data_IF_715472353392
#
_entry.id   IF_715472353392
#
_cell.length_a   1.000
_cell.length_b   1.000
_cell.length_c   1.000
_cell.angle_alpha   90.00
_cell.angle_beta   90.00
_cell.angle_gamma   90.00
#
_symmetry.space_group_name_H-M   'P 1'
#
loop_
_entity.id
_entity.type
_entity.pdbx_description
1 polymer ?
#
# COMPACT_ATOMS: atom_id res chain seq x y z
N UNK A 1 -31.89 11.39 27.70
CA UNK A 1 -30.70 11.18 27.17
C UNK A 1 -30.80 10.33 25.96
N UNK A 2 -30.78 10.86 24.58
CA UNK A 2 -30.74 10.22 23.94
C UNK A 2 -29.20 9.58 23.52
N UNK A 3 -29.00 8.24 23.87
CA UNK A 3 -27.81 7.40 23.29
C UNK A 3 -28.06 7.37 21.90
N UNK A 4 -26.65 7.31 20.98
CA UNK A 4 -26.54 7.70 19.57
C UNK A 4 -26.61 5.98 19.64
N UNK A 5 -27.03 5.28 18.90
CA UNK A 5 -27.24 4.09 18.40
C UNK A 5 -25.86 3.56 17.85
N UNK A 6 -25.08 2.68 18.43
CA UNK A 6 -24.25 3.02 17.72
C UNK A 6 -24.06 1.34 16.47
N UNK A 7 -23.84 1.56 15.32
CA UNK A 7 -23.45 0.89 14.74
C UNK A 7 -22.27 0.22 14.38
N UNK A 8 -22.85 -1.27 14.75
CA UNK A 8 -21.29 -2.03 14.56
C UNK A 8 -21.05 -2.74 13.20
N UNK A 9 -20.36 -2.54 12.85
CA UNK A 9 -19.60 -3.38 11.47
C UNK A 9 -18.83 -4.83 11.49
N UNK A 10 -19.43 -5.90 11.05
CA UNK A 10 -18.53 -7.24 10.98
C UNK A 10 -17.50 -6.71 9.69
N UNK A 11 -16.41 -5.96 9.60
CA UNK A 11 -15.44 -5.89 8.88
C UNK A 11 -14.63 -7.17 7.81
N UNK A 12 -15.02 -8.39 9.09
CA UNK A 12 -14.23 -9.86 8.66
C UNK A 12 -15.53 -10.36 7.50
N UNK A 13 -16.74 -10.12 7.94
CA UNK A 13 -18.03 -10.52 7.03
C UNK A 13 -17.69 -9.41 5.91
N UNK A 14 -17.32 -8.27 5.64
CA UNK A 14 -17.66 -7.35 4.43
C UNK A 14 -16.43 -7.98 3.58
N UNK A 15 -15.03 -8.15 3.93
CA UNK A 15 -13.90 -8.37 3.41
C UNK A 15 -14.35 -10.37 2.95
N UNK A 16 -14.90 -10.95 3.66
CA UNK A 16 -14.95 -12.11 3.34
C UNK A 16 -16.18 -11.94 1.99
N UNK A 17 -17.03 -11.62 2.09
CA UNK A 17 -18.13 -10.75 0.71
C UNK A 17 -17.09 -10.12 -0.26
N UNK A 18 -16.68 -9.48 -0.47
CA UNK A 18 -15.64 -8.64 -1.29
C UNK A 18 -14.59 -9.88 -1.70
N UNK A 19 -13.76 -10.18 -1.03
CA UNK A 19 -12.51 -10.71 -1.39
C UNK A 19 -12.28 -12.15 -1.20
N UNK A 20 -13.32 -12.47 -0.77
CA UNK A 20 -13.33 -14.45 -0.46
C UNK A 20 -12.72 -14.70 1.16
N UNK A 21 -12.84 -15.62 1.49
CA UNK A 21 -12.87 -16.30 2.46
C UNK A 21 -11.44 -15.55 2.52
N UNK A 22 -10.78 -15.96 4.16
CA UNK A 22 -9.27 -16.55 4.39
C UNK A 22 -8.32 -17.25 4.12
N UNK A 23 -7.24 -17.49 3.14
CA UNK A 23 -6.56 -18.24 2.22
C UNK A 23 -7.23 -18.62 0.77
N UNK A 24 -8.37 -17.80 0.38
CA UNK A 24 -8.60 -18.51 -1.16
C UNK A 24 -7.98 -17.87 -1.69
N UNK A 25 -7.98 -18.35 -3.22
CA UNK A 25 -6.81 -17.78 -4.25
C UNK A 25 -7.40 -16.28 -4.45
N UNK A 26 -8.76 -15.86 -4.50
CA UNK A 26 -9.17 -14.60 -4.43
C UNK A 26 -8.53 -13.56 -3.46
N UNK A 27 -8.49 -14.20 -2.01
CA UNK A 27 -8.44 -13.29 -1.40
C UNK A 27 -6.29 -13.33 -1.54
N UNK A 28 -6.15 -14.12 -1.59
CA UNK A 28 -4.50 -14.04 -1.45
C UNK A 28 -4.05 -13.44 -2.47
N UNK A 29 -4.95 -12.84 -3.81
CA UNK A 29 -4.70 -11.97 -4.90
C UNK A 29 -4.99 -10.13 -4.44
N UNK A 30 -5.98 -10.07 -3.65
CA UNK A 30 -5.80 -8.93 -3.12
C UNK A 30 -5.14 -8.49 -1.88
N UNK A 31 -4.93 -9.68 -1.50
CA UNK A 31 -3.61 -9.42 -0.53
C UNK A 31 -2.52 -8.85 -1.23
N UNK A 32 -2.10 -9.67 -2.06
CA UNK A 32 -1.07 -9.26 -2.29
C UNK A 32 -0.83 -7.99 -3.62
N UNK A 33 -1.89 -7.69 -3.83
CA UNK A 33 -1.76 -6.06 -4.76
C UNK A 33 -2.57 -5.17 -3.36
N UNK A 34 -2.76 -5.46 -2.33
CA UNK A 34 -2.60 -4.47 -1.07
C UNK A 34 -1.42 -4.45 -0.44
N UNK A 35 -0.32 -5.54 -0.60
CA UNK A 35 1.23 -5.54 -0.34
C UNK A 35 2.09 -4.55 -1.35
N UNK A 36 1.72 -4.72 -2.56
CA UNK A 36 2.19 -3.90 -3.74
C UNK A 36 1.80 -2.55 -3.66
N UNK A 37 0.62 -1.96 -3.21
CA UNK A 37 0.71 -0.54 -3.21
C UNK A 37 1.39 -0.57 -1.50
N UNK A 38 1.26 -1.07 -0.91
CA UNK A 38 2.07 -0.62 0.73
C UNK A 38 3.36 -0.86 0.78
N UNK A 39 4.14 -1.33 -0.42
CA UNK A 39 5.60 -1.73 -0.37
C UNK A 39 5.83 -0.24 -1.19
N UNK A 40 5.10 0.62 -1.98
CA UNK A 40 5.21 2.20 -2.72
C UNK A 40 5.43 2.97 -1.41
N UNK A 41 4.44 3.05 -0.24
CA UNK A 41 4.30 4.12 0.73
C UNK A 41 5.40 3.63 1.79
N UNK A 42 5.72 2.52 2.22
CA UNK A 42 6.93 1.54 3.02
C UNK A 42 8.31 2.97 2.06
N UNK A 43 8.45 2.85 0.91
CA UNK A 43 9.85 3.08 0.57
C UNK A 43 9.43 4.80 0.41
N UNK A 44 8.33 5.62 -0.02
CA UNK A 44 8.44 6.92 0.23
C UNK A 44 8.91 7.15 1.32
N UNK A 45 8.03 6.80 2.19
CA UNK A 45 8.76 6.71 4.02
C UNK A 45 10.14 6.60 4.68
N UNK A 46 10.76 5.19 4.10
CA UNK A 46 12.28 5.64 4.20
C UNK A 46 12.27 6.37 3.50
N UNK A 47 12.65 6.74 2.70
CA UNK A 47 13.38 8.12 2.14
C UNK A 47 13.26 9.03 2.67
N UNK A 48 11.85 9.77 3.13
CA UNK A 48 11.44 10.81 3.47
C UNK A 48 12.33 11.00 4.75
N UNK A 49 12.11 9.36 5.86
CA UNK A 49 12.63 9.60 7.31
C UNK A 49 14.32 9.45 7.04
N UNK A 50 15.29 9.24 5.77
CA UNK A 50 16.50 9.18 5.40
C UNK A 50 16.59 11.16 4.82
N UNK A 51 15.67 11.75 4.64
CA UNK A 51 15.98 13.50 4.78
C UNK A 51 16.40 13.58 3.09
N UNK A 52 15.61 12.62 2.02
CA UNK A 52 16.38 12.63 0.67
C UNK A 52 15.17 13.01 -0.16
N UNK A 53 15.44 13.52 -0.93
CA UNK A 53 14.26 14.28 -2.01
C UNK A 53 14.54 13.09 -3.05
N UNK A 54 13.59 12.86 -3.87
CA UNK A 54 13.37 11.85 -4.80
C UNK A 54 14.55 11.64 -5.69
N UNK A 55 15.51 12.93 -5.69
CA UNK A 55 16.56 12.97 -6.64
C UNK A 55 17.41 12.48 -6.44
N UNK A 56 17.89 12.73 -4.98
CA UNK A 56 19.01 12.31 -3.95
C UNK A 56 18.90 10.84 -3.92
N UNK A 57 17.86 9.93 -3.86
CA UNK A 57 17.65 8.99 -4.13
C UNK A 57 17.98 8.10 -5.17
N UNK A 58 17.60 9.09 -6.27
CA UNK A 58 17.64 8.14 -7.56
C UNK A 58 19.53 8.59 -7.76
N UNK A 59 20.11 9.65 -7.52
CA UNK A 59 21.34 9.80 -7.66
C UNK A 59 21.98 8.35 -6.80
N UNK A 60 21.55 8.07 -5.68
CA UNK A 60 22.15 7.12 -5.12
C UNK A 60 22.15 5.70 -5.82
N UNK A 61 20.97 5.22 -5.93
CA UNK A 61 20.88 4.22 -6.72
C UNK A 61 20.87 3.98 -8.20
N UNK A 62 20.99 5.11 -8.91
CA UNK A 62 21.69 5.07 -10.74
C UNK A 62 20.43 4.65 -11.04
N UNK A 63 19.19 5.39 -11.22
CA UNK A 63 17.79 5.34 -11.36
C UNK A 63 18.00 6.74 -12.07
N UNK A 64 16.70 7.54 -12.42
CA UNK A 64 16.27 8.51 -12.67
C UNK A 64 15.10 9.36 -11.68
N UNK A 65 14.51 10.25 -11.33
CA UNK A 65 14.03 10.72 -10.29
C UNK A 65 12.33 10.31 -10.91
N UNK A 66 12.41 10.01 -12.10
CA UNK A 66 10.98 9.78 -12.68
C UNK A 66 10.61 8.47 -12.40
N UNK A 67 11.47 7.33 -12.32
CA UNK A 67 12.03 5.60 -11.90
C UNK A 67 11.58 6.03 -10.52
N UNK A 68 12.08 6.74 -9.20
CA UNK A 68 11.46 6.53 -7.54
C UNK A 68 9.95 7.45 -7.69
N UNK A 69 9.40 8.46 -8.61
CA UNK A 69 8.27 8.86 -8.41
C UNK A 69 7.26 8.06 -8.68
N UNK A 70 7.13 7.13 -10.05
CA UNK A 70 6.82 5.98 -10.45
C UNK A 70 6.65 4.71 -9.35
N UNK A 71 7.04 4.53 -8.60
CA UNK A 71 7.27 3.78 -7.66
C UNK A 71 6.64 4.39 -6.78
N UNK A 72 7.09 5.86 -5.94
CA UNK A 72 6.19 5.93 -4.98
C UNK A 72 4.92 6.08 -5.14
N UNK A 73 3.91 5.60 -6.44
CA UNK A 73 3.01 6.36 -6.46
C UNK A 73 2.00 4.88 -7.46
N UNK A 74 2.96 3.87 -6.56
CA UNK A 74 2.53 2.44 -7.18
C UNK A 74 2.27 2.18 -8.69
N UNK A 75 3.01 3.10 -9.29
CA UNK A 75 2.30 3.30 -11.05
C UNK A 75 3.40 1.79 -11.43
N UNK A 76 4.42 1.43 -10.85
CA UNK A 76 5.28 0.73 -11.11
C UNK A 76 5.91 -0.14 -9.94
N UNK A 77 6.38 -1.45 -10.04
CA UNK A 77 6.98 -2.46 -8.71
C UNK A 77 8.86 -2.81 -9.21
N UNK A 78 8.88 -2.14 -8.69
CA UNK A 78 10.17 -2.21 -8.82
C UNK A 78 11.00 -3.57 -8.68
N UNK A 79 11.61 -4.71 -9.56
CA UNK A 79 12.14 -5.15 -9.98
C UNK A 79 13.76 -5.97 -9.22
#
# INVERSE_FOLDING_TARGET
MNGKEIELYDISAELEREFGTPGSPERRKAEQEAWEDYNAQILMNARKNAHLTQAQLAERVGVDKGYISRVERGLIVPT
#
